data_IF_047730280255
#
_entry.id   IF_047730280255
#
_cell.length_a   1.000
_cell.length_b   1.000
_cell.length_c   1.000
_cell.angle_alpha   90.00
_cell.angle_beta   90.00
_cell.angle_gamma   90.00
#
_symmetry.space_group_name_H-M   'P 1'
#
loop_
_entity.id
_entity.type
_entity.pdbx_description
1 polymer ?
#
# COMPACT_ATOMS: atom_id res chain seq x y z
N UNK A 1 -3.44 -14.94 3.90
CA UNK A 1 -2.25 -13.54 3.30
C UNK A 1 -1.94 -12.74 4.88
N UNK A 2 -0.75 -11.91 4.19
CA UNK A 2 -0.63 -11.08 5.69
C UNK A 2 -1.23 -9.63 5.28
N UNK A 3 -2.23 -9.35 3.95
CA UNK A 3 -3.31 -8.24 3.65
C UNK A 3 -4.21 -8.31 5.12
N UNK A 4 -4.25 -10.00 4.94
CA UNK A 4 -5.74 -10.05 6.13
C UNK A 4 -5.45 -9.54 7.73
N UNK A 5 -4.29 -9.52 7.90
CA UNK A 5 -3.84 -9.66 8.76
C UNK A 5 -3.86 -8.06 9.40
N UNK A 6 -3.26 -7.05 8.33
CA UNK A 6 -2.77 -5.91 8.28
C UNK A 6 -4.59 -5.24 8.49
N UNK A 7 -5.50 -5.89 7.86
CA UNK A 7 -7.13 -5.55 7.74
C UNK A 7 -7.71 -5.66 9.10
N UNK A 8 -6.99 -6.88 9.98
CA UNK A 8 -7.81 -7.71 11.10
C UNK A 8 -7.62 -6.92 12.33
N UNK A 9 -6.52 -6.32 12.12
CA UNK A 9 -5.22 -5.01 13.67
C UNK A 9 -6.11 -3.69 13.37
N UNK A 10 -7.05 -3.18 14.32
CA UNK A 10 -7.68 -1.88 14.37
C UNK A 10 -6.37 -0.75 14.58
N UNK A 11 -5.44 -1.37 14.57
CA UNK A 11 -3.69 -0.13 14.92
C UNK A 11 -3.74 -0.56 13.43
N UNK A 12 -3.75 -1.18 12.46
CA UNK A 12 -2.98 -1.09 11.33
C UNK A 12 -4.23 -1.06 10.29
N UNK A 13 -5.37 -1.52 10.54
CA UNK A 13 -6.61 -1.64 9.49
C UNK A 13 -6.30 -0.43 8.42
N UNK A 14 -6.45 0.72 8.88
CA UNK A 14 -6.38 2.30 8.85
C UNK A 14 -5.28 2.97 7.43
N UNK A 15 -3.71 1.52 7.64
CA UNK A 15 -2.78 2.42 7.13
C UNK A 15 -3.01 1.86 5.29
N UNK A 16 -2.59 2.57 4.51
CA UNK A 16 -2.45 2.50 3.15
C UNK A 16 -1.62 1.27 2.68
N UNK A 17 -1.84 0.81 1.45
CA UNK A 17 -0.89 -0.45 1.31
C UNK A 17 -0.82 -0.31 -0.23
N UNK A 18 0.33 -0.63 -0.44
CA UNK A 18 0.78 -0.63 -1.83
C UNK A 18 1.30 -2.18 -2.40
N UNK A 19 1.03 -2.89 -3.07
CA UNK A 19 1.72 -4.50 -3.00
C UNK A 19 2.77 -4.07 -3.98
N UNK A 20 3.96 -4.57 -4.24
CA UNK A 20 4.99 -4.61 -4.57
C UNK A 20 5.01 -6.34 -4.94
N UNK A 21 5.03 -6.16 -6.64
CA UNK A 21 4.69 -7.35 -7.32
C UNK A 21 6.12 -7.57 -8.62
N UNK A 22 6.43 -9.06 -8.40
CA UNK A 22 7.25 -9.12 -9.56
C UNK A 22 7.11 -9.06 -10.92
N UNK A 23 6.07 -9.08 -11.40
CA UNK A 23 5.63 -9.29 -13.13
C UNK A 23 4.42 -8.20 -13.34
N UNK A 24 4.07 -7.53 -14.42
CA UNK A 24 2.50 -7.16 -15.13
C UNK A 24 1.86 -8.08 -14.96
N UNK A 25 1.81 -9.33 -15.09
CA UNK A 25 1.40 -10.24 -14.81
C UNK A 25 0.67 -10.37 -13.78
N UNK A 26 1.44 -10.36 -13.25
CA UNK A 26 0.72 -11.14 -11.42
C UNK A 26 0.40 -9.44 -10.92
N UNK A 27 1.04 -8.43 -11.26
CA UNK A 27 -0.07 -7.52 -10.99
C UNK A 27 -1.61 -7.42 -11.60
N UNK A 28 -1.79 -7.90 -13.07
CA UNK A 28 -3.26 -8.00 -13.84
C UNK A 28 -3.97 -9.19 -13.00
N UNK A 29 -3.16 -10.31 -12.40
CA UNK A 29 -4.48 -10.96 -11.76
C UNK A 29 -4.81 -10.72 -10.40
N UNK A 30 -4.10 -10.08 -9.49
CA UNK A 30 -4.38 -9.24 -8.14
C UNK A 30 -5.12 -8.01 -8.31
N UNK A 31 -5.03 -7.57 -9.56
CA UNK A 31 -6.45 -6.68 -9.77
C UNK A 31 -7.70 -6.96 -9.90
N UNK A 32 -7.42 -8.40 -10.61
CA UNK A 32 -8.90 -8.78 -10.83
C UNK A 32 -9.45 -10.00 -9.60
N UNK A 33 -8.86 -10.14 -8.38
CA UNK A 33 -8.55 -10.55 -7.19
C UNK A 33 -9.45 -9.58 -6.28
N UNK A 34 -9.88 -7.82 -6.82
CA UNK A 34 -10.58 -6.94 -6.75
C UNK A 34 -10.04 -6.45 -4.96
N UNK A 35 -8.71 -6.32 -4.59
CA UNK A 35 -7.89 -6.73 -3.34
C UNK A 35 -8.12 -5.59 -2.65
N UNK A 36 -8.15 -5.17 -1.42
CA UNK A 36 -8.54 -3.60 -0.51
C UNK A 36 -7.28 -3.30 -0.49
N UNK A 37 -6.56 -2.89 -1.82
CA UNK A 37 -4.84 -2.35 -1.41
C UNK A 37 -5.60 -0.93 -2.02
N UNK A 38 -4.56 0.34 -2.13
CA UNK A 38 -4.44 1.84 -2.65
C UNK A 38 -3.81 1.50 -4.40
N UNK A 39 -2.59 0.57 -4.07
CA UNK A 39 -1.81 0.68 -5.77
C UNK A 39 -1.34 -0.99 -5.37
N UNK A 40 -0.39 -1.10 -6.38
CA UNK A 40 0.26 -1.47 -6.53
C UNK A 40 1.44 -1.51 -7.48
N UNK A 41 2.68 -2.16 -7.48
CA UNK A 41 3.81 -1.83 -8.24
C UNK A 41 4.73 -2.91 -8.42
N UNK A 42 5.28 -2.60 -10.07
CA UNK A 42 5.99 -3.93 -10.27
C UNK A 42 7.62 -3.63 -10.16
N UNK A 43 8.23 -5.11 -9.37
CA UNK A 43 9.61 -4.70 -9.45
C UNK A 43 10.51 -4.56 -10.74
N UNK A 44 11.27 -4.54 -10.99
CA UNK A 44 12.00 -3.00 -10.04
C UNK A 44 11.63 -1.75 -9.94
N UNK A 45 11.77 -1.38 -8.80
CA UNK A 45 11.13 -0.24 -9.05
C UNK A 45 12.13 1.21 -8.45
N UNK A 46 12.58 1.89 -8.90
CA UNK A 46 13.32 2.70 -8.96
C UNK A 46 12.66 3.70 -8.04
N UNK A 47 13.92 4.46 -7.41
CA UNK A 47 13.63 5.46 -6.20
C UNK A 47 12.67 6.68 -6.68
N UNK A 48 12.27 7.15 -8.05
CA UNK A 48 11.68 8.15 -8.55
C UNK A 48 10.37 7.95 -8.16
N UNK A 49 9.88 6.49 -8.78
CA UNK A 49 8.83 6.07 -8.80
C UNK A 49 8.69 5.60 -7.69
N UNK A 50 8.73 5.04 -6.67
CA UNK A 50 9.11 4.89 -5.14
C UNK A 50 8.63 6.24 -4.48
N UNK A 51 9.26 7.64 -4.81
CA UNK A 51 8.98 8.86 -4.24
C UNK A 51 7.46 9.06 -4.56
N UNK A 52 7.01 9.27 -6.49
CA UNK A 52 6.12 8.97 -6.65
C UNK A 52 4.81 8.52 -5.97
N UNK A 53 4.87 7.55 -6.17
CA UNK A 53 4.04 6.45 -5.16
C UNK A 53 3.53 6.76 -3.72
N UNK A 54 4.14 7.58 -3.32
CA UNK A 54 4.70 8.04 -1.60
C UNK A 54 3.44 9.50 -1.49
N UNK A 55 4.21 9.68 -2.67
CA UNK A 55 3.64 11.51 -2.71
C UNK A 55 2.13 11.24 -3.26
N UNK A 56 1.89 10.93 -4.30
CA UNK A 56 0.44 10.02 -4.22
C UNK A 56 -0.63 9.94 -3.44
N UNK A 57 -0.02 8.92 -2.59
CA UNK A 57 -0.91 8.74 -1.42
C UNK A 57 -1.19 9.86 -0.24
N UNK A 58 0.23 10.70 -0.17
CA UNK A 58 -0.15 12.04 0.65
C UNK A 58 -1.13 12.90 -0.09
N UNK A 59 -1.37 13.36 -1.29
CA UNK A 59 -2.41 14.08 -2.35
C UNK A 59 -3.64 13.75 -1.75
N UNK A 60 -3.83 12.37 -1.96
CA UNK A 60 -5.38 11.34 -1.50
C UNK A 60 -6.02 11.69 -0.29
N UNK A 61 -4.57 12.28 0.89
CA UNK A 61 -5.31 12.56 1.88
C UNK A 61 -5.01 10.88 2.85
N UNK A 62 -4.25 10.43 2.29
CA UNK A 62 -3.30 9.10 3.53
C UNK A 62 -1.88 9.97 4.07
N UNK A 63 -2.65 10.95 5.01
CA UNK A 63 -1.35 11.40 6.22
C UNK A 63 -0.92 9.96 7.03
N UNK A 64 -0.27 9.80 7.17
CA UNK A 64 0.55 9.10 8.55
C UNK A 64 -0.05 9.82 9.73
N UNK A 65 -1.62 9.51 10.22
CA UNK A 65 -0.98 10.44 11.88
C UNK A 65 -0.22 10.18 12.79
N UNK A 66 0.46 10.96 13.07
CA UNK A 66 1.75 10.57 13.74
C UNK A 66 1.09 10.54 14.80
N UNK A 67 0.62 8.83 15.36
CA UNK A 67 0.42 8.78 16.60
C UNK A 67 1.28 8.49 17.17
N UNK A 68 2.14 9.45 17.99
CA UNK A 68 3.07 9.44 19.40
C UNK A 68 2.22 8.89 20.14
N UNK A 69 2.63 7.92 20.79
CA UNK A 69 2.17 6.85 21.71
C UNK A 69 2.74 7.84 22.76
N UNK A 70 1.28 8.22 23.41
CA UNK A 70 1.66 8.94 24.50
C UNK A 70 1.73 8.23 25.70
N UNK A 71 3.11 7.85 26.41
CA UNK A 71 2.93 7.03 27.44
C UNK A 71 2.33 8.09 28.52
#
# INVERSE_FOLDING_TARGET
>A
MVLRHIRADPATAAVPVVLLVDSPAAEEILRAESLQVQGYAVKPIDFDRLVAIVGSLTELGFWFPSRRRAL
#
